data_IF_174583596309
#
_entry.id   IF_174583596309
#
_cell.length_a   1.000
_cell.length_b   1.000
_cell.length_c   1.000
_cell.angle_alpha   90.00
_cell.angle_beta   90.00
_cell.angle_gamma   90.00
#
_symmetry.space_group_name_H-M   'P 1'
#
loop_
_entity.id
_entity.type
_entity.pdbx_description
1 polymer ?
#
# COMPACT_ATOMS: atom_id res chain seq x y z
N UNK A 1 9.35 -12.22 -4.94
CA UNK A 1 8.88 -11.53 -4.31
C UNK A 1 7.79 -11.18 -3.87
N UNK A 2 7.46 -11.44 -2.67
CA UNK A 2 5.60 -11.13 -2.49
C UNK A 2 5.91 -9.87 -1.49
N UNK A 3 4.89 -8.51 -1.96
CA UNK A 3 4.83 -7.45 -0.80
C UNK A 3 3.83 -7.22 -0.20
N UNK A 4 3.40 -7.03 1.16
CA UNK A 4 2.41 -5.79 1.62
C UNK A 4 2.55 -5.21 2.04
N UNK A 5 1.35 -4.33 1.57
CA UNK A 5 1.39 -3.10 1.97
C UNK A 5 0.13 -2.79 3.05
N UNK A 6 0.37 -1.44 3.42
CA UNK A 6 -0.56 -2.10 5.12
C UNK A 6 -0.57 -0.65 4.97
N UNK A 7 -2.15 -0.18 4.98
CA UNK A 7 -2.39 0.91 4.78
C UNK A 7 -4.21 1.13 6.07
N UNK A 8 -3.97 1.70 6.77
CA UNK A 8 -5.11 1.28 8.31
C UNK A 8 -6.33 2.22 7.65
N UNK A 9 -6.38 3.08 7.21
CA UNK A 9 -7.81 4.01 6.92
C UNK A 9 -7.76 4.44 5.48
N UNK A 10 -8.73 3.41 4.57
CA UNK A 10 -9.07 4.29 3.16
C UNK A 10 -9.93 5.27 3.33
N UNK A 11 -9.91 6.85 2.41
CA UNK A 11 -11.24 7.41 2.61
C UNK A 11 -10.95 7.61 0.83
N UNK A 12 -11.49 8.31 0.37
CA UNK A 12 -11.87 8.56 -1.08
C UNK A 12 -11.24 9.94 -1.01
N UNK A 13 -11.15 10.89 -0.18
CA UNK A 13 -11.03 12.61 0.04
C UNK A 13 -9.43 12.27 0.46
N UNK A 14 -8.78 11.17 0.95
CA UNK A 14 -7.52 10.75 1.57
C UNK A 14 -6.33 11.55 1.35
N UNK A 15 -5.03 12.03 2.37
CA UNK A 15 -3.92 12.27 2.05
C UNK A 15 -3.02 11.80 0.81
N UNK A 16 -2.21 12.67 0.81
CA UNK A 16 -0.84 12.49 0.42
C UNK A 16 -0.31 11.02 0.42
N UNK A 17 -0.16 10.50 1.89
CA UNK A 17 0.14 9.10 1.80
C UNK A 17 -0.52 8.44 1.62
N UNK A 18 -1.64 8.09 1.51
CA UNK A 18 -2.98 7.45 1.11
C UNK A 18 -2.30 6.75 -0.19
N UNK A 19 -2.71 8.15 -1.11
CA UNK A 19 -2.40 8.01 -2.76
C UNK A 19 -0.82 7.49 -3.08
N UNK A 20 0.21 8.07 -1.96
CA UNK A 20 1.30 7.12 -2.47
C UNK A 20 1.20 5.77 -2.29
N UNK A 21 0.47 5.60 -1.27
CA UNK A 21 0.40 3.90 -1.09
C UNK A 21 -0.37 2.73 -1.67
N UNK A 22 -1.67 3.53 -2.58
CA UNK A 22 -2.32 3.20 -3.71
C UNK A 22 -1.11 3.03 -5.15
N UNK A 23 -1.21 3.90 -5.23
CA UNK A 23 -0.08 4.53 -6.63
C UNK A 23 1.27 3.11 -6.48
N UNK A 24 1.72 2.89 -4.94
CA UNK A 24 2.69 1.96 -5.07
C UNK A 24 2.12 0.75 -5.64
N UNK A 25 0.75 0.23 -4.93
CA UNK A 25 0.26 -1.24 -4.80
C UNK A 25 -0.58 -1.10 -6.68
N UNK A 26 -0.28 -0.29 -6.66
CA UNK A 26 -1.00 -0.49 -8.45
C UNK A 26 0.00 -0.69 -9.70
N UNK A 27 0.91 0.25 -9.43
CA UNK A 27 2.51 0.19 -10.03
C UNK A 27 2.84 -1.10 -9.91
N UNK A 28 3.01 -1.67 -9.00
CA UNK A 28 3.59 -2.91 -8.21
C UNK A 28 3.35 -4.04 -9.01
N UNK A 29 2.13 -4.37 -8.67
CA UNK A 29 1.09 -5.01 -9.59
C UNK A 29 0.90 -5.33 -11.01
N UNK A 30 1.28 -4.07 -11.40
CA UNK A 30 1.53 -3.96 -12.89
C UNK A 30 2.81 -4.23 -13.53
N UNK A 31 3.46 -4.28 -12.86
CA UNK A 31 4.86 -4.85 -13.09
C UNK A 31 5.04 -6.08 -12.87
N UNK A 32 4.13 -6.94 -12.43
CA UNK A 32 4.04 -8.61 -12.55
C UNK A 32 4.57 -9.08 -10.91
N UNK A 33 4.55 -7.67 -10.09
CA UNK A 33 5.09 -7.83 -8.86
C UNK A 33 3.87 -8.29 -8.00
N UNK A 34 3.76 -9.65 -7.17
CA UNK A 34 2.92 -10.44 -6.10
C UNK A 34 2.66 -9.17 -4.85
N UNK A 35 1.89 -8.00 -4.87
CA UNK A 35 1.75 -7.19 -4.42
C UNK A 35 0.26 -6.82 -3.56
N UNK A 36 0.13 -7.38 -2.05
CA UNK A 36 -1.65 -6.96 -1.60
C UNK A 36 -1.18 -5.67 -1.13
N UNK A 37 -2.86 -5.44 -0.90
CA UNK A 37 -3.32 -4.44 0.26
C UNK A 37 -3.63 -4.84 1.34
N UNK A 38 -3.34 -4.60 2.79
CA UNK A 38 -4.05 -4.97 3.84
C UNK A 38 -4.43 -3.55 4.25
N UNK A 39 -6.23 -3.69 4.21
CA UNK A 39 -6.52 -1.97 5.03
C UNK A 39 -7.75 -2.62 5.95
N UNK A 40 -8.38 -1.57 6.90
CA UNK A 40 -9.54 -1.79 7.27
C UNK A 40 -10.59 -1.95 6.69
N UNK A 41 -11.93 -2.33 6.77
CA UNK A 41 -13.09 -2.03 5.85
C UNK A 41 -13.29 -0.75 6.17
N UNK A 42 -14.13 -0.22 5.16
CA UNK A 42 -14.11 1.20 4.83
C UNK A 42 -15.24 1.46 3.76
N UNK A 43 -16.06 2.10 3.65
CA UNK A 43 -17.78 2.53 3.19
C UNK A 43 -16.78 2.49 1.73
N UNK A 44 -16.15 3.60 1.58
CA UNK A 44 -14.89 3.86 0.02
C UNK A 44 -14.62 2.43 -0.25
N UNK A 45 -14.81 1.99 -1.67
CA UNK A 45 -14.14 1.09 -2.49
C UNK A 45 -12.84 1.52 -3.26
N UNK A 46 -12.03 0.49 -3.20
CA UNK A 46 -10.60 0.15 -4.15
C UNK A 46 -11.25 -0.20 -5.41
N UNK A 47 -10.96 0.39 -6.72
CA UNK A 47 -11.81 0.05 -7.95
C UNK A 47 -10.85 -0.79 -9.11
N UNK A 48 -9.67 -1.36 -8.35
CA UNK A 48 -8.01 -2.42 -9.03
C UNK A 48 -8.11 -3.11 -8.11
N UNK A 49 -7.64 -4.35 -8.91
CA UNK A 49 -6.76 -5.25 -7.99
C UNK A 49 -7.10 -5.57 -6.84
N UNK A 50 -9.24 -5.81 -7.06
CA UNK A 50 -10.02 -6.25 -5.95
C UNK A 50 -9.39 -7.38 -5.15
N UNK A 51 -8.71 -8.33 -5.83
CA UNK A 51 -8.86 -9.87 -5.48
C UNK A 51 -7.38 -10.14 -4.06
N UNK A 52 -6.68 -8.71 -4.86
CA UNK A 52 -5.45 -8.44 -3.69
C UNK A 52 -5.49 -7.67 -2.73
N UNK A 53 -6.78 -7.04 -2.52
CA UNK A 53 -7.64 -6.43 -1.47
C UNK A 53 -7.70 -6.80 -0.18
N UNK A 54 -7.00 -7.10 1.22
CA UNK A 54 -7.44 -7.90 2.44
C UNK A 54 -8.50 -6.81 3.46
N UNK A 55 -9.42 -7.04 3.74
CA UNK A 55 -10.25 -6.23 4.39
C UNK A 55 -10.23 -6.89 5.31
N UNK A 56 -9.95 -5.69 6.86
CA UNK A 56 -10.25 -6.49 8.14
C UNK A 56 -11.06 -5.45 8.54
N UNK A 57 -11.58 -6.24 9.99
CA UNK A 57 -12.11 -5.44 10.49
C UNK A 57 -11.80 -4.31 11.10
N UNK A 58 -12.22 -2.79 11.59
CA UNK A 58 -11.83 -1.84 12.19
C UNK A 58 -10.56 -2.56 13.59
N UNK A 59 -9.82 -2.64 13.37
CA UNK A 59 -8.90 -2.92 14.07
C UNK A 59 -7.48 -2.12 13.98
N UNK A 60 -6.96 -1.10 15.20
CA UNK A 60 -6.19 0.34 14.74
C UNK A 60 -4.71 -1.56 14.88
N UNK A 61 -5.10 -1.03 13.44
CA UNK A 61 -3.35 -1.57 12.82
C UNK A 61 -1.91 -1.51 13.13
N UNK A 62 -2.21 0.09 13.99
CA UNK A 62 -0.96 0.77 14.54
C UNK A 62 -0.55 0.09 15.55
N UNK A 63 -1.43 0.00 16.66
CA UNK A 63 -1.77 -0.95 17.83
C UNK A 63 -1.27 -2.37 17.83
N UNK A 64 -1.96 -3.21 17.27
CA UNK A 64 -1.35 -4.19 16.56
C UNK A 64 0.32 -4.77 15.69
N UNK A 65 0.67 -3.61 15.26
CA UNK A 65 1.97 -3.78 14.31
C UNK A 65 2.39 -2.56 15.52
N UNK A 66 2.80 -2.38 16.03
CA UNK A 66 3.17 -1.65 17.43
C UNK A 66 4.84 -1.99 16.41
N UNK A 67 5.76 -2.84 16.59
CA UNK A 67 7.14 -3.06 16.31
C UNK A 67 7.01 -2.97 14.70
N UNK A 68 6.23 -2.81 14.01
CA UNK A 68 6.54 -2.85 12.52
C UNK A 68 6.97 -1.81 11.73
N UNK A 69 8.06 -1.69 11.40
CA UNK A 69 7.95 -0.32 10.62
C UNK A 69 7.60 -0.58 9.43
N UNK A 70 6.46 0.58 8.63
CA UNK A 70 6.43 0.82 7.19
C UNK A 70 7.38 1.29 6.45
N UNK A 71 8.55 0.38 6.37
CA UNK A 71 9.58 1.56 5.25
C UNK A 71 8.88 1.36 3.78
N UNK A 72 9.16 2.45 2.68
CA UNK A 72 9.49 2.79 1.70
C UNK A 72 10.79 1.61 0.92
N UNK A 73 10.55 0.55 0.35
CA UNK A 73 11.86 -0.01 -0.42
C UNK A 73 11.49 0.28 -1.58
N UNK A 74 12.24 1.11 -2.18
CA UNK A 74 12.86 1.55 -3.53
C UNK A 74 13.78 0.41 -4.09
N UNK A 75 13.07 -0.13 -5.28
CA UNK A 75 14.27 -0.79 -5.94
C UNK A 75 15.63 -0.22 -6.59
N UNK A 76 16.75 -0.65 -6.61
CA UNK A 76 17.80 0.39 -6.98
C UNK A 76 17.69 1.00 -8.02
N UNK A 77 16.91 0.17 -8.84
CA UNK A 77 16.84 1.55 -10.33
C UNK A 77 16.23 2.63 -10.09
N UNK A 78 15.02 2.58 -9.15
CA UNK A 78 14.18 3.85 -8.71
C UNK A 78 15.09 4.53 -8.35
N UNK A 79 15.93 4.25 -7.17
CA UNK A 79 17.06 5.02 -6.47
C UNK A 79 18.25 5.87 -7.11
N UNK A 80 18.70 4.84 -8.76
CA UNK A 80 19.15 5.68 -9.95
C UNK A 80 18.64 6.55 -10.53
N UNK A 81 17.85 6.32 -11.01
CA UNK A 81 16.79 7.35 -11.87
C UNK A 81 16.28 9.08 -10.92
N UNK A 82 16.23 8.49 -9.51
CA UNK A 82 16.14 9.80 -8.91
C UNK A 82 17.32 10.84 -8.99
N UNK A 83 18.37 9.92 -8.63
CA UNK A 83 19.38 10.57 -8.63
C UNK A 83 20.06 11.26 -9.74
N UNK A 84 19.29 10.74 -10.99
CA UNK A 84 20.12 11.31 -12.08
C UNK A 84 18.94 11.88 -12.74
N UNK A 85 18.07 13.02 -11.99
CA UNK A 85 16.85 13.98 -12.23
C UNK A 85 17.69 15.38 -11.60
#
# INVERSE_FOLDING_TARGET
MKILIIYDNYNKKGGGSQLAALRWFENLNNLGVTTYLLKNKSKDEIDFFKEKIIEVPSVDLSFFLKNTSFSLFFTKEAIEKIKSS
#
